data_IF_111704609422
#
_entry.id   IF_111704609422
#
_cell.length_a   1.000
_cell.length_b   1.000
_cell.length_c   1.000
_cell.angle_alpha   90.00
_cell.angle_beta   90.00
_cell.angle_gamma   90.00
#
_symmetry.space_group_name_H-M   'P 1'
#
loop_
_entity.id
_entity.type
_entity.pdbx_description
1 polymer ?
#
# COMPACT_ATOMS: atom_id res chain seq x y z
N UNK A 1 3.14 -0.71 -10.65
CA UNK A 1 1.33 -0.84 -10.00
C UNK A 1 2.33 -1.55 -8.73
N UNK A 2 2.28 -2.83 -9.08
CA UNK A 2 2.66 -3.86 -8.17
C UNK A 2 3.55 -3.67 -6.93
N UNK A 3 4.48 -2.88 -6.82
CA UNK A 3 5.25 -2.50 -5.64
C UNK A 3 4.39 -1.70 -5.00
N UNK A 4 3.49 -0.38 -5.75
CA UNK A 4 2.65 0.56 -4.96
C UNK A 4 1.20 -0.42 -4.17
N UNK A 5 1.14 -1.19 -4.88
CA UNK A 5 -0.07 -1.95 -4.10
C UNK A 5 0.25 -2.99 -2.90
N UNK A 6 1.52 -3.51 -3.06
CA UNK A 6 2.33 -4.13 -2.10
C UNK A 6 2.86 -3.27 -0.94
N UNK A 7 3.02 -2.20 -1.30
CA UNK A 7 3.36 -0.76 -0.16
C UNK A 7 2.28 -0.79 0.66
N UNK A 8 1.07 -0.48 0.21
CA UNK A 8 -0.22 -0.35 1.33
C UNK A 8 -0.59 -1.47 2.01
N UNK A 9 0.20 -3.03 1.66
CA UNK A 9 -0.23 -4.12 2.38
C UNK A 9 0.90 -3.88 4.11
N UNK A 10 1.86 -4.06 3.56
CA UNK A 10 2.61 -3.88 4.58
C UNK A 10 2.76 -2.30 5.22
N UNK A 11 2.28 -1.64 4.60
CA UNK A 11 2.04 0.32 5.41
C UNK A 11 1.09 -0.14 6.34
N UNK A 12 -0.14 -1.07 6.11
CA UNK A 12 -1.52 -1.46 7.26
C UNK A 12 -1.15 -2.28 8.29
N UNK A 13 -0.26 -3.48 7.63
CA UNK A 13 0.05 -4.55 8.64
C UNK A 13 1.06 -4.33 9.43
N UNK A 14 2.13 -3.10 9.20
CA UNK A 14 3.06 -2.63 10.14
C UNK A 14 2.29 -2.36 11.63
N UNK A 15 2.97 -2.54 12.33
CA UNK A 15 2.89 -1.99 13.69
C UNK A 15 4.34 -1.90 14.61
N UNK A 16 4.25 -1.50 15.84
CA UNK A 16 5.58 -0.58 16.67
C UNK A 16 6.35 -2.13 16.48
N UNK A 17 6.26 -3.57 17.06
CA UNK A 17 6.86 -4.37 17.22
C UNK A 17 7.20 -4.87 15.47
N UNK A 18 6.40 -5.09 14.73
CA UNK A 18 6.83 -5.40 13.33
C UNK A 18 6.45 -4.33 11.91
N UNK A 19 7.52 -3.46 11.68
CA UNK A 19 7.45 -2.68 10.92
C UNK A 19 8.00 -2.67 9.60
N UNK A 20 6.97 -2.36 8.98
CA UNK A 20 7.30 -2.77 7.51
C UNK A 20 6.92 -1.60 6.38
N UNK A 21 7.87 -0.40 6.10
CA UNK A 21 7.55 0.42 5.27
C UNK A 21 8.53 0.62 3.79
N UNK A 22 9.09 -0.61 3.51
CA UNK A 22 10.51 -0.77 3.38
C UNK A 22 9.81 -0.22 1.32
N UNK A 23 8.47 -0.66 1.03
CA UNK A 23 7.75 -0.57 -0.60
C UNK A 23 7.24 0.87 -0.10
N UNK A 24 7.01 1.83 0.58
CA UNK A 24 6.02 2.99 1.06
C UNK A 24 7.25 4.02 0.05
N UNK A 25 6.85 5.02 -0.33
CA UNK A 25 7.58 6.23 -1.34
C UNK A 25 8.75 6.28 -0.33
N UNK A 26 9.89 7.10 -0.41
CA UNK A 26 10.78 8.29 0.78
C UNK A 26 10.80 9.52 0.00
N UNK A 27 11.24 10.05 1.20
CA UNK A 27 11.11 11.84 1.12
C UNK A 27 10.53 12.48 2.16
N UNK A 28 10.14 13.76 2.35
CA UNK A 28 9.91 14.17 3.72
C UNK A 28 8.55 14.67 2.91
N UNK A 29 7.89 14.63 1.79
CA UNK A 29 6.76 14.59 1.11
C UNK A 29 5.66 12.90 0.74
N UNK A 30 6.68 12.17 1.54
CA UNK A 30 5.73 10.48 1.50
C UNK A 30 4.47 10.73 2.37
N UNK A 31 3.58 10.10 1.75
CA UNK A 31 2.60 9.81 2.55
C UNK A 31 2.34 8.56 3.07
N UNK A 32 3.34 7.84 3.63
CA UNK A 32 4.13 7.29 4.45
C UNK A 32 4.88 7.84 5.90
N UNK A 33 4.34 8.23 6.62
CA UNK A 33 4.73 9.37 7.83
C UNK A 33 5.95 8.78 8.49
N UNK A 34 5.91 7.15 8.60
CA UNK A 34 7.50 7.03 8.95
C UNK A 34 8.83 7.59 8.24
N UNK A 35 8.17 6.79 6.61
CA UNK A 35 9.12 7.65 5.66
C UNK A 35 9.41 9.21 5.57
N UNK A 36 8.76 9.92 5.64
CA UNK A 36 8.62 11.19 6.19
C UNK A 36 9.23 11.88 7.22
N UNK A 37 9.49 11.51 8.42
CA UNK A 37 9.51 11.44 9.81
C UNK A 37 11.04 10.99 9.43
N UNK A 38 11.46 10.10 8.99
CA UNK A 38 12.72 9.53 8.73
C UNK A 38 13.62 10.67 8.08
N UNK A 39 13.40 11.07 6.62
CA UNK A 39 13.09 12.00 5.87
C UNK A 39 13.76 13.50 6.37
N UNK A 40 13.03 14.06 7.37
CA UNK A 40 13.00 14.97 7.67
C UNK A 40 14.14 15.23 9.29
N UNK A 41 14.38 13.90 9.67
CA UNK A 41 15.36 13.73 10.66
C UNK A 41 14.28 13.58 12.44
N UNK A 42 13.17 13.58 11.96
CA UNK A 42 12.24 13.54 13.20
C UNK A 42 11.49 12.41 13.85
N UNK A 43 11.15 11.85 14.99
CA UNK A 43 11.16 10.79 15.42
C UNK A 43 10.08 9.89 14.67
N UNK A 44 9.86 8.62 14.86
CA UNK A 44 8.95 8.02 14.67
C UNK A 44 7.98 8.15 15.10
N UNK A 45 6.88 8.44 14.00
CA UNK A 45 5.53 8.16 14.59
C UNK A 45 4.99 7.17 15.22
N UNK A 46 3.99 6.50 16.32
CA UNK A 46 3.18 5.56 16.53
C UNK A 46 2.14 5.14 15.53
N UNK A 47 2.19 3.84 15.29
CA UNK A 47 1.68 2.68 13.99
C UNK A 47 0.13 3.42 14.42
N UNK A 48 -0.08 3.41 13.10
CA UNK A 48 -1.99 3.56 13.43
C UNK A 48 -3.00 2.28 13.32
N UNK A 49 -2.27 1.37 13.06
CA UNK A 49 -3.00 0.12 12.94
C UNK A 49 -2.06 -0.54 13.10
N UNK A 50 -2.96 -1.82 13.99
CA UNK A 50 -2.32 -2.91 14.78
C UNK A 50 -3.23 -4.03 14.55
N UNK A 51 -2.97 -4.43 13.08
CA UNK A 51 -4.52 -5.50 12.81
C UNK A 51 -3.90 -7.04 13.28
N UNK A 52 -4.46 -8.00 14.15
CA UNK A 52 -4.38 -9.43 14.27
C UNK A 52 -3.32 -9.91 13.22
N UNK A 53 -2.48 -10.71 13.53
CA UNK A 53 -1.86 -11.49 12.41
C UNK A 53 -2.42 -12.60 11.52
N UNK A 54 -3.77 -13.24 12.07
CA UNK A 54 -4.82 -13.91 11.12
C UNK A 54 -5.57 -12.95 10.10
N UNK A 55 -5.80 -11.65 10.50
CA UNK A 55 -6.57 -10.93 9.62
C UNK A 55 -5.22 -10.04 8.72
N UNK A 56 -3.85 -9.59 8.94
CA UNK A 56 -2.87 -9.46 8.11
C UNK A 56 -2.75 -11.04 7.03
N UNK A 57 -2.64 -12.28 7.43
CA UNK A 57 -2.98 -13.85 6.69
C UNK A 57 -3.71 -13.35 5.63
N UNK A 58 -4.75 -12.85 5.88
CA UNK A 58 -6.09 -13.06 5.04
C UNK A 58 -6.10 -12.12 4.20
N UNK A 59 -5.79 -10.88 4.77
CA UNK A 59 -5.32 -10.19 3.55
C UNK A 59 -4.47 -10.08 2.34
N UNK A 60 -3.55 -11.10 2.62
CA UNK A 60 -2.49 -11.09 1.83
C UNK A 60 -2.88 -11.35 0.74
N UNK A 61 -3.73 -12.77 0.46
CA UNK A 61 -4.10 -13.38 -1.40
C UNK A 61 -4.64 -11.90 -1.74
N UNK A 62 -6.02 -11.36 -0.99
CA UNK A 62 -6.41 -10.02 -1.85
C UNK A 62 -5.12 -9.26 -2.07
N UNK A 63 -4.32 -8.57 -1.58
CA UNK A 63 -3.32 -7.67 -2.02
C UNK A 63 -2.52 -8.23 -3.30
N UNK A 64 -2.08 -9.50 -2.94
CA UNK A 64 -1.50 -10.07 -4.20
C UNK A 64 -2.00 -10.19 -5.23
N UNK A 65 -3.65 -11.29 -5.65
CA UNK A 65 -4.18 -10.41 -6.92
C UNK A 65 -4.48 -9.06 -7.23
N UNK A 66 -4.81 -8.22 -6.50
CA UNK A 66 -4.34 -6.86 -6.50
C UNK A 66 -3.34 -6.38 -6.98
N UNK A 67 -2.20 -6.91 -6.78
CA UNK A 67 -0.87 -6.59 -7.61
C UNK A 67 -1.24 -7.30 -8.61
N UNK A 68 -1.75 -8.96 -9.42
CA UNK A 68 -1.32 -9.48 -10.42
C UNK A 68 -0.97 -8.02 -11.99
N UNK A 69 0.18 -8.89 -12.14
CA UNK A 69 0.91 -7.72 -13.35
C UNK A 69 -0.57 -7.66 -14.66
N UNK A 70 -1.12 -8.77 -14.93
CA UNK A 70 -1.90 -8.88 -15.99
C UNK A 70 -3.41 -8.45 -15.39
N UNK A 71 -3.50 -8.33 -14.52
CA UNK A 71 -4.57 -7.28 -13.61
C UNK A 71 -4.53 -6.11 -14.14
N UNK A 72 -2.88 -5.15 -13.47
CA UNK A 72 -2.26 -4.15 -13.36
C UNK A 72 -2.27 -3.59 -15.09
N UNK A 73 -2.15 -4.10 -16.32
CA UNK A 73 -1.74 -3.78 -17.64
C UNK A 73 -3.28 -3.27 -17.86
N UNK A 74 -4.05 -3.85 -17.34
CA UNK A 74 -5.13 -3.78 -17.94
C UNK A 74 -5.48 -2.47 -17.20
N UNK A 75 -5.47 -1.70 -16.04
CA UNK A 75 -5.75 -0.67 -15.82
C UNK A 75 -5.27 0.53 -16.15
N UNK A 76 -3.66 -0.06 -17.13
CA UNK A 76 -3.28 0.98 -16.88
C UNK A 76 -3.60 2.34 -18.97
N UNK A 77 -4.60 1.61 -19.11
CA UNK A 77 -5.75 2.56 -20.26
C UNK A 77 -6.29 3.73 -19.54
N UNK A 78 -6.19 3.72 -18.51
CA UNK A 78 -7.17 4.82 -17.55
C UNK A 78 -8.60 4.08 -18.29
N UNK A 79 -9.56 3.40 -18.68
CA UNK A 79 -10.74 3.28 -18.69
C UNK A 79 -11.23 2.79 -17.49
N UNK A 80 -12.50 2.94 -17.09
CA UNK A 80 -13.09 2.77 -16.10
C UNK A 80 -13.21 1.77 -16.15
N UNK A 81 -13.56 0.55 -14.55
CA UNK A 81 -13.49 -0.74 -14.45
C UNK A 81 -14.91 -0.59 -14.54
N UNK A 82 -15.89 0.18 -14.60
CA UNK A 82 -17.33 0.12 -14.91
C UNK A 82 -17.22 0.31 -16.21
N UNK A 83 -18.10 -0.07 -16.93
CA UNK A 83 -18.55 -0.56 -18.93
C UNK A 83 -19.79 0.17 -18.56
N UNK A 84 -20.63 0.17 -17.46
CA UNK A 84 -22.18 1.48 -17.64
C UNK A 84 -21.51 2.59 -17.52
N UNK A 85 -20.55 3.04 -17.11
CA UNK A 85 -20.04 4.76 -16.96
C UNK A 85 -18.89 4.84 -18.08
N UNK A 86 -19.15 3.94 -19.71
CA UNK A 86 -18.62 4.68 -20.84
C UNK A 86 -19.93 5.37 -21.14
N UNK A 87 -19.80 6.66 -21.12
CA UNK A 87 -20.86 7.51 -22.16
C UNK A 87 -21.05 7.06 -23.56
N UNK A 88 -22.16 6.94 -24.39
CA UNK A 88 -22.36 6.23 -25.64
C UNK A 88 -21.89 8.03 -26.27
#
# INVERSE_FOLDING_TARGET
>A
MHKAVMATYYHVTSNDAMSNHGLCPTGPDSWCCQNAAKAKGEPAPKHRYNLPPHVCEALLPVYERLADHKLLERCQHGKTQNSNESLH
#
